data_IF_590937966253
#
_entry.id   IF_590937966253
#
_cell.length_a   1.000
_cell.length_b   1.000
_cell.length_c   1.000
_cell.angle_alpha   90.00
_cell.angle_beta   90.00
_cell.angle_gamma   90.00
#
_symmetry.space_group_name_H-M   'P 1'
#
loop_
_entity.id
_entity.type
_entity.pdbx_description
1 polymer ?
#
# COMPACT_ATOMS: atom_id res chain seq x y z
N UNK A 1 27.92 14.99 17.70
CA UNK A 1 26.58 15.00 18.36
C UNK A 1 25.71 13.94 17.18
N UNK A 2 25.18 12.50 18.18
CA UNK A 2 24.94 11.29 17.42
C UNK A 2 24.19 11.34 15.90
N UNK A 3 25.09 10.79 14.80
CA UNK A 3 23.58 10.64 13.69
C UNK A 3 23.36 8.91 13.99
N UNK A 4 22.40 9.21 15.28
CA UNK A 4 22.07 7.34 15.49
C UNK A 4 20.78 7.29 15.45
N UNK A 5 20.22 8.36 14.43
CA UNK A 5 18.41 8.16 14.20
C UNK A 5 18.29 7.39 12.96
N UNK A 6 19.21 7.64 11.59
CA UNK A 6 18.92 7.26 10.71
C UNK A 6 19.09 5.58 10.37
N UNK A 7 19.37 5.09 10.91
CA UNK A 7 20.08 3.33 11.46
C UNK A 7 18.65 3.25 11.87
N UNK A 8 17.91 3.93 13.49
CA UNK A 8 16.86 3.04 13.74
C UNK A 8 15.40 2.66 12.94
N UNK A 9 15.01 4.09 12.56
CA UNK A 9 14.02 4.54 11.64
C UNK A 9 14.08 3.49 10.45
N UNK A 10 15.21 3.37 10.05
CA UNK A 10 14.95 1.77 8.81
C UNK A 10 15.03 0.49 9.14
N UNK A 11 15.67 0.25 10.63
CA UNK A 11 15.39 -1.37 10.96
C UNK A 11 13.70 -1.10 11.38
N UNK A 12 13.02 0.20 11.89
CA UNK A 12 11.38 -0.01 12.45
C UNK A 12 10.85 -0.26 11.09
N UNK A 13 10.86 0.51 9.67
CA UNK A 13 10.16 0.32 8.21
C UNK A 13 10.78 -0.98 7.99
N UNK A 14 11.92 -1.50 8.12
CA UNK A 14 12.42 -2.94 8.24
C UNK A 14 11.18 -4.05 8.46
N UNK A 15 10.95 -4.04 9.48
CA UNK A 15 9.84 -4.77 11.05
C UNK A 15 9.02 -4.49 10.16
N UNK A 16 8.37 -3.47 10.15
CA UNK A 16 6.75 -2.94 9.67
C UNK A 16 6.92 -3.62 8.13
N UNK A 17 7.61 -3.80 7.26
CA UNK A 17 7.32 -4.47 5.92
C UNK A 17 7.68 -5.79 6.14
N UNK A 18 8.17 -6.44 7.42
CA UNK A 18 8.31 -7.94 7.02
C UNK A 18 6.73 -8.46 7.75
N UNK A 19 6.74 -7.49 8.68
CA UNK A 19 5.29 -7.61 9.35
C UNK A 19 3.96 -7.92 8.58
N UNK A 20 4.08 -6.66 7.81
CA UNK A 20 2.71 -7.18 6.28
C UNK A 20 3.25 -8.13 5.74
N UNK A 21 4.34 -9.21 6.06
CA UNK A 21 4.65 -10.30 4.51
C UNK A 21 5.44 -9.94 3.85
N UNK A 22 6.01 -8.98 3.71
CA UNK A 22 7.06 -8.76 2.20
C UNK A 22 8.27 -9.49 2.57
N UNK A 23 8.70 -10.28 1.56
CA UNK A 23 10.31 -10.74 1.94
C UNK A 23 11.44 -10.14 2.15
N UNK A 24 12.55 -10.19 3.24
CA UNK A 24 13.28 -9.66 3.77
C UNK A 24 14.11 -8.70 2.14
N UNK A 25 14.43 -9.97 1.33
CA UNK A 25 15.07 -9.15 0.00
C UNK A 25 13.98 -7.68 -0.67
N UNK A 26 12.97 -7.55 -0.40
CA UNK A 26 11.90 -6.40 -0.96
C UNK A 26 12.22 -5.34 -0.08
N UNK A 27 11.23 -6.03 1.21
CA UNK A 27 11.84 -4.68 2.11
C UNK A 27 13.00 -4.17 2.07
N UNK A 28 14.52 -4.82 2.75
CA UNK A 28 15.79 -4.59 2.27
C UNK A 28 15.96 -3.24 1.07
N UNK A 29 15.15 -3.76 -0.05
CA UNK A 29 15.01 -3.55 -1.04
C UNK A 29 14.04 -1.32 -0.98
N UNK A 30 13.76 -1.65 -0.30
CA UNK A 30 12.39 -0.64 -0.45
C UNK A 30 13.08 0.18 1.00
N UNK A 31 13.56 0.07 2.11
CA UNK A 31 14.15 1.17 3.15
C UNK A 31 15.95 1.44 2.19
N UNK A 32 15.93 0.91 1.22
CA UNK A 32 17.02 1.74 0.06
C UNK A 32 16.78 2.90 -0.52
N UNK A 33 15.33 2.94 -0.59
CA UNK A 33 14.84 4.14 -1.77
C UNK A 33 13.73 4.85 -0.62
N UNK A 34 14.42 5.94 -0.01
CA UNK A 34 13.77 6.96 1.26
C UNK A 34 12.06 7.60 0.42
N UNK A 35 12.02 7.39 -0.96
CA UNK A 35 10.51 7.93 -1.08
C UNK A 35 9.64 6.68 -1.43
N UNK A 36 10.06 5.86 -1.43
CA UNK A 36 9.47 4.05 -1.23
C UNK A 36 8.85 3.94 0.47
N UNK A 37 10.16 4.09 0.79
CA UNK A 37 10.25 3.58 2.04
C UNK A 37 8.57 4.66 3.22
N UNK A 38 9.29 6.13 2.72
CA UNK A 38 7.63 7.00 3.43
C UNK A 38 6.69 6.44 2.74
N UNK A 39 6.02 6.67 1.66
CA UNK A 39 5.12 6.34 1.01
C UNK A 39 4.36 4.93 1.28
N UNK A 40 5.20 4.10 1.12
CA UNK A 40 4.65 2.82 1.88
C UNK A 40 4.42 2.48 3.62
N UNK A 41 5.62 3.19 4.20
CA UNK A 41 4.94 3.31 5.72
C UNK A 41 3.75 3.87 5.78
N UNK A 42 3.30 5.58 5.06
CA UNK A 42 2.20 5.70 5.45
C UNK A 42 0.98 5.32 5.09
N UNK A 43 1.11 4.12 4.01
CA UNK A 43 0.00 3.55 3.32
C UNK A 43 -0.14 2.36 4.49
N UNK A 44 0.82 2.09 4.98
CA UNK A 44 0.74 1.03 6.15
C UNK A 44 0.08 1.46 7.29
N UNK A 45 -0.03 2.60 7.75
CA UNK A 45 -0.56 3.15 8.74
C UNK A 45 -1.98 3.69 8.50
N UNK A 46 -2.04 4.12 7.04
CA UNK A 46 -3.26 4.65 7.23
C UNK A 46 -4.06 3.38 6.50
N UNK A 47 -3.58 2.03 6.05
CA UNK A 47 -4.40 1.06 6.20
C UNK A 47 -4.61 0.08 7.52
N UNK A 48 -4.05 0.64 8.44
CA UNK A 48 -3.83 0.30 10.28
C UNK A 48 -3.69 -1.44 10.11
N UNK A 49 -2.69 -1.75 9.09
CA UNK A 49 -1.37 -3.16 9.23
C UNK A 49 -0.44 -2.90 9.90
N UNK A 50 -0.37 -1.99 10.60
CA UNK A 50 1.05 -1.61 11.64
C UNK A 50 1.37 -2.87 12.63
N UNK A 51 0.64 -3.59 12.92
CA UNK A 51 0.53 -4.97 13.54
C UNK A 51 0.75 -5.94 13.07
N UNK A 52 0.60 -5.93 11.76
CA UNK A 52 0.92 -7.25 10.25
C UNK A 52 -0.25 -7.60 9.94
N UNK A 53 0.13 -8.23 8.61
CA UNK A 53 -1.02 -8.52 8.07
C UNK A 53 -0.91 -10.07 7.36
N UNK A 54 -1.70 -10.37 6.37
CA UNK A 54 -1.29 -11.68 5.33
C UNK A 54 -0.66 -11.36 4.51
N UNK A 55 0.73 -12.18 3.91
CA UNK A 55 1.08 -11.70 3.03
C UNK A 55 0.67 -11.35 1.57
N UNK A 56 -0.58 -12.02 1.83
CA UNK A 56 -1.05 -11.22 0.50
C UNK A 56 -1.66 -9.25 0.86
N UNK A 57 -2.39 -9.45 1.64
CA UNK A 57 -2.73 -8.07 1.61
C UNK A 57 -1.07 -6.93 1.82
N UNK A 58 -0.24 -7.65 2.54
CA UNK A 58 1.07 -6.67 2.16
C UNK A 58 1.78 -6.30 0.91
N UNK A 59 2.03 -7.78 -0.03
CA UNK A 59 1.80 -7.53 -1.59
C UNK A 59 0.88 -6.56 -2.23
N UNK A 60 0.28 -7.03 -1.79
CA UNK A 60 -1.21 -5.91 -2.39
C UNK A 60 -0.61 -4.15 -2.16
N UNK A 61 -0.37 -3.89 -0.98
CA UNK A 61 -0.21 -2.87 -0.64
C UNK A 61 1.02 -2.06 -0.65
N UNK A 62 1.88 -3.02 -0.56
CA UNK A 62 3.56 -2.95 -1.66
C UNK A 62 2.81 -2.21 -3.13
N UNK A 63 2.50 -3.26 -4.02
CA UNK A 63 1.63 -2.86 -4.86
C UNK A 63 1.29 -1.36 -5.26
N UNK A 64 0.35 -1.16 -4.39
CA UNK A 64 -0.05 0.46 -4.15
C UNK A 64 0.49 1.12 -3.66
N UNK A 65 1.71 1.42 -3.19
CA UNK A 65 2.54 2.25 -2.82
C UNK A 65 3.43 2.44 -4.04
N UNK A 66 3.61 1.50 -4.95
CA UNK A 66 4.64 1.84 -5.99
C UNK A 66 3.51 1.75 -7.68
N UNK A 67 2.44 1.63 -7.53
CA UNK A 67 1.89 1.99 -8.99
C UNK A 67 0.60 2.98 -8.86
N UNK A 68 0.28 3.21 -7.43
CA UNK A 68 -0.94 4.06 -7.37
C UNK A 68 -1.42 5.43 -8.06
N UNK A 69 -2.25 5.43 -8.60
CA UNK A 69 -2.12 6.89 -9.33
C UNK A 69 -2.10 8.15 -8.53
N UNK A 70 -1.10 9.16 -8.85
CA UNK A 70 -1.32 10.44 -8.16
C UNK A 70 -2.19 10.88 -8.13
N UNK A 71 -3.21 11.32 -9.64
CA UNK A 71 -4.58 12.10 -10.01
C UNK A 71 -5.55 11.64 -8.69
N UNK A 72 -5.28 10.16 -7.88
CA UNK A 72 -6.59 9.69 -7.22
C UNK A 72 -6.28 9.62 -5.62
N UNK A 73 -5.19 10.59 -5.39
CA UNK A 73 -4.33 10.16 -3.74
C UNK A 73 -5.97 10.44 -3.25
N UNK A 74 -7.08 10.98 -3.52
CA UNK A 74 -8.05 11.10 -2.47
C UNK A 74 -9.02 9.68 -2.31
N UNK A 75 -8.66 8.80 -3.21
CA UNK A 75 -9.36 7.30 -2.72
C UNK A 75 -8.60 6.33 -2.60
N UNK A 76 -7.35 6.89 -1.91
CA UNK A 76 -6.07 5.87 -1.65
C UNK A 76 -6.42 5.16 -0.42
N UNK A 77 -6.96 5.66 0.41
CA UNK A 77 -7.72 4.92 2.33
C UNK A 77 -8.86 4.22 1.92
N UNK A 78 -10.14 4.50 0.87
CA UNK A 78 -11.25 3.54 0.47
C UNK A 78 -10.11 2.18 -0.16
N UNK A 79 -9.41 2.51 -1.21
CA UNK A 79 -8.90 1.16 -1.62
C UNK A 79 -8.18 0.47 -0.62
N UNK A 80 -7.33 1.02 0.46
CA UNK A 80 -6.35 0.08 1.42
C UNK A 80 -7.90 -0.43 1.94
N UNK A 81 -8.80 0.33 2.86
CA UNK A 81 -9.91 -0.20 3.23
C UNK A 81 -10.22 -1.81 2.73
N UNK A 82 -10.21 -1.92 1.63
CA UNK A 82 -10.84 -2.51 0.35
C UNK A 82 -9.82 -4.06 0.34
N UNK A 83 -8.61 -3.99 0.59
CA UNK A 83 -7.29 -4.62 1.06
C UNK A 83 -7.71 -5.67 2.12
N UNK A 84 -7.73 -4.64 3.34
CA UNK A 84 -7.76 -4.98 4.57
C UNK A 84 -8.85 -6.12 4.93
N UNK A 85 -9.93 -5.65 4.53
CA UNK A 85 -11.35 -6.04 4.41
C UNK A 85 -11.04 -7.62 3.21
N UNK A 86 -9.99 -7.55 3.07
CA UNK A 86 -10.04 -8.88 2.04
C UNK A 86 -11.08 -8.68 0.92
N UNK A 87 -11.63 -7.73 0.40
CA UNK A 87 -12.82 -7.64 -0.99
C UNK A 87 -11.78 -7.88 -1.94
N UNK A 88 -10.29 -7.36 -2.09
CA UNK A 88 -9.64 -7.37 -2.78
C UNK A 88 -8.17 -8.04 -2.66
N UNK A 89 -8.24 -9.27 -3.59
CA UNK A 89 -7.64 -10.18 -3.00
C UNK A 89 -6.77 -10.95 -3.77
N UNK A 90 -6.97 -10.05 -5.63
CA UNK A 90 -6.09 -10.76 -5.99
C UNK A 90 -5.27 -9.57 -6.94
N UNK A 91 -3.64 -9.87 -7.36
CA UNK A 91 -3.35 -8.54 -8.53
C UNK A 91 -4.28 -8.27 -9.32
N UNK A 92 -4.99 -9.15 -9.98
CA UNK A 92 -5.92 -8.57 -11.33
C UNK A 92 -6.76 -7.56 -10.87
N UNK A 93 -7.63 -8.51 -9.69
CA UNK A 93 -8.16 -7.13 -8.95
C UNK A 93 -7.64 -5.76 -8.70
N UNK A 94 -6.63 -5.84 -8.36
CA UNK A 94 -5.47 -4.30 -7.91
C UNK A 94 -5.82 -3.77 -8.55
N UNK A 95 -5.32 -4.38 -9.86
CA UNK A 95 -5.07 -3.54 -11.29
C UNK A 95 -5.84 -2.88 -11.87
N UNK A 96 -6.81 -3.99 -11.43
CA UNK A 96 -8.40 -2.86 -12.75
C UNK A 96 -8.86 -1.96 -11.39
N UNK A 97 -8.67 -2.12 -9.93
CA UNK A 97 -9.01 -0.67 -9.08
C UNK A 97 -8.02 0.49 -9.39
N UNK A 98 -6.68 -0.25 -9.34
CA UNK A 98 -6.01 1.34 -9.52
C UNK A 98 -6.15 1.91 -11.13
N UNK A 99 -6.57 1.23 -12.11
CA UNK A 99 -7.19 1.49 -12.88
C UNK A 99 -8.50 2.35 -13.71
N UNK A 100 -9.54 1.98 -12.79
CA UNK A 100 -10.63 2.52 -12.19
C UNK A 100 -10.16 4.06 -11.74
N UNK A 101 -9.91 3.81 -10.72
CA UNK A 101 -9.16 4.79 -9.62
C UNK A 101 -8.66 6.00 -10.53
N UNK A 102 -7.21 5.50 -11.58
CA UNK A 102 -6.37 6.53 -12.38
C UNK A 102 -7.33 7.19 -13.77
N UNK A 103 -8.84 6.66 -13.98
CA UNK A 103 -9.47 7.08 -14.66
C UNK A 103 -10.66 8.08 -13.86
N UNK A 104 -11.30 7.95 -12.94
CA UNK A 104 -12.02 8.85 -11.62
C UNK A 104 -11.37 9.96 -11.38
N UNK A 105 -9.85 9.76 -11.05
CA UNK A 105 -9.10 10.94 -10.90
C UNK A 105 -9.36 11.29 -9.28
N UNK A 106 -9.56 12.62 -9.62
CA UNK A 106 -9.97 13.27 -8.13
C UNK A 106 -11.68 13.58 -7.72
N UNK A 107 -12.38 12.76 -8.95
CA UNK A 107 -13.64 13.06 -8.89
C UNK A 107 -14.78 12.15 -7.84
N UNK A 108 -15.95 12.17 -7.41
CA UNK A 108 -16.51 11.38 -6.65
C UNK A 108 -16.51 9.86 -7.04
N UNK A 109 -16.23 8.85 -6.35
CA UNK A 109 -15.56 7.88 -6.19
C UNK A 109 -17.03 7.02 -6.41
N UNK A 110 -17.33 6.32 -7.63
CA UNK A 110 -18.54 5.42 -7.22
C UNK A 110 -18.32 3.76 -6.71
N UNK A 111 -18.81 3.61 -5.62
CA UNK A 111 -18.29 2.47 -4.94
C UNK A 111 -19.33 0.80 -5.50
N UNK A 112 -20.06 1.74 -6.01
CA UNK A 112 -20.55 0.27 -6.50
C UNK A 112 -20.11 0.07 -8.25
N UNK A 113 -19.92 0.98 -8.76
CA UNK A 113 -18.82 0.69 -10.07
C UNK A 113 -17.28 0.38 -10.13
N UNK A 114 -16.97 0.99 -8.72
CA UNK A 114 -15.63 0.44 -8.48
C UNK A 114 -15.48 -0.95 -7.92
N UNK A 115 -16.24 -1.69 -7.00
CA UNK A 115 -16.53 -2.79 -6.73
C UNK A 115 -16.65 -3.94 -7.94
N UNK A 116 -17.49 -2.94 -9.01
CA UNK A 116 -18.14 -4.05 -10.19
C UNK A 116 -16.22 -3.71 -10.80
N UNK A 117 -16.29 -2.95 -11.03
CA UNK A 117 -14.67 -2.87 -11.86
C UNK A 117 -13.76 -3.55 -11.38
N UNK A 118 -13.42 -3.83 -10.22
CA UNK A 118 -12.76 -4.77 -9.37
C UNK A 118 -13.51 -6.06 -9.51
N UNK A 119 -14.18 -6.67 -9.35
CA UNK A 119 -14.79 -7.76 -9.75
C UNK A 119 -14.95 -8.31 -8.43
N UNK A 120 -15.49 -7.69 -7.27
CA UNK A 120 -15.83 -7.55 -5.44
C UNK A 120 -17.23 -7.87 -5.70
#
# INVERSE_FOLDING_TARGET
MPTKDDSSDKEKCLDLFLKIGLDERTARNTIANNKVTTNLTSIIHEAGVTDGCSRTVGNLIYTVATKYPGNALPHRPTLLEYLVLSKVKTKEQLDAALSFLATTGSENLDLNKFEEACGV
#
